data_IF_561961858364
#
_entry.id   IF_561961858364
#
_cell.length_a   1.000
_cell.length_b   1.000
_cell.length_c   1.000
_cell.angle_alpha   90.00
_cell.angle_beta   90.00
_cell.angle_gamma   90.00
#
_symmetry.space_group_name_H-M   'P 1'
#
loop_
_entity.id
_entity.type
_entity.pdbx_description
1 polymer ?
#
# COMPACT_ATOMS: atom_id res chain seq x y z
N UNK A 1 4.30 36.02 -15.83
CA UNK A 1 3.08 35.85 -16.81
C UNK A 1 2.06 34.81 -15.71
N UNK A 2 1.08 35.35 -15.20
CA UNK A 2 -0.16 34.29 -14.93
C UNK A 2 -0.13 32.57 -15.52
N UNK A 3 0.05 31.98 -14.87
CA UNK A 3 -0.07 30.54 -15.79
C UNK A 3 -1.63 29.97 -15.47
N UNK A 4 -1.96 29.72 -16.72
CA UNK A 4 -3.67 29.34 -16.70
C UNK A 4 -3.58 28.18 -16.15
N UNK A 5 -4.62 27.94 -15.53
CA UNK A 5 -5.12 26.31 -14.59
C UNK A 5 -5.09 25.50 -16.09
N UNK A 6 -4.85 24.47 -16.01
CA UNK A 6 -5.42 23.99 -17.06
C UNK A 6 -6.86 23.27 -16.72
N UNK A 7 -7.24 23.20 -17.58
CA UNK A 7 -9.08 22.82 -17.65
C UNK A 7 -8.47 20.79 -17.69
N UNK A 8 -8.98 20.38 -16.45
CA UNK A 8 -8.36 19.27 -16.02
C UNK A 8 -9.18 18.59 -16.90
N UNK A 9 -8.71 17.37 -18.08
CA UNK A 9 -10.05 16.58 -18.44
C UNK A 9 -10.63 15.31 -17.83
N UNK A 10 -11.65 14.93 -18.07
CA UNK A 10 -12.27 13.54 -17.31
C UNK A 10 -11.13 12.55 -16.76
N UNK A 11 -10.23 12.29 -17.46
CA UNK A 11 -9.72 10.84 -17.64
C UNK A 11 -8.45 11.48 -15.90
N UNK A 12 -7.86 12.59 -15.90
CA UNK A 12 -6.95 12.63 -14.85
C UNK A 12 -7.98 13.16 -13.73
N UNK A 13 -8.92 13.62 -14.00
CA UNK A 13 -10.18 13.94 -12.63
C UNK A 13 -10.30 12.22 -11.92
N UNK A 14 -10.61 11.50 -12.67
CA UNK A 14 -11.13 9.88 -12.46
C UNK A 14 -9.53 9.55 -11.45
N UNK A 15 -8.44 9.12 -12.23
CA UNK A 15 -7.24 9.21 -12.22
C UNK A 15 -6.76 9.86 -10.64
N UNK A 16 -7.23 10.75 -10.13
CA UNK A 16 -7.00 11.40 -9.22
C UNK A 16 -8.16 11.20 -7.89
N UNK A 17 -9.25 11.19 -8.61
CA UNK A 17 -10.76 10.55 -7.31
C UNK A 17 -10.31 9.09 -6.97
N UNK A 18 -10.09 8.47 -7.98
CA UNK A 18 -9.11 6.97 -7.40
C UNK A 18 -8.22 6.81 -6.58
N UNK A 19 -6.94 7.83 -6.69
CA UNK A 19 -5.69 7.61 -6.00
C UNK A 19 -6.58 7.96 -4.72
N UNK A 20 -7.23 8.64 -4.49
CA UNK A 20 -8.25 8.58 -3.08
C UNK A 20 -8.57 7.89 -2.48
N UNK A 21 -9.02 6.72 -3.91
CA UNK A 21 -10.39 5.78 -3.24
C UNK A 21 -11.63 6.81 -2.84
N UNK A 22 -11.87 7.52 -3.53
CA UNK A 22 -13.14 8.28 -3.86
C UNK A 22 -13.99 8.74 -2.12
N UNK A 23 -12.90 9.18 -1.15
CA UNK A 23 -12.68 9.60 0.30
C UNK A 23 -11.80 10.61 0.38
N UNK A 24 -11.94 11.79 0.85
CA UNK A 24 -10.90 12.58 1.02
C UNK A 24 -9.54 12.57 1.66
N UNK A 25 -8.74 12.82 1.53
CA UNK A 25 -7.50 12.01 2.00
C UNK A 25 -7.28 12.86 3.06
N UNK A 26 -7.58 13.89 3.95
CA UNK A 26 -7.56 14.72 5.28
C UNK A 26 -8.97 14.70 6.18
N UNK A 27 -9.86 14.02 5.46
CA UNK A 27 -11.33 13.62 6.36
C UNK A 27 -12.04 12.65 5.94
N UNK A 28 -13.13 11.88 6.48
CA UNK A 28 -13.97 10.80 6.82
C UNK A 28 -14.93 11.05 5.28
N UNK A 29 -14.64 11.98 4.97
CA UNK A 29 -16.07 12.65 3.64
C UNK A 29 -15.86 11.66 2.56
N UNK A 30 -16.73 11.67 2.00
CA UNK A 30 -16.80 10.75 0.52
C UNK A 30 -17.38 12.09 -0.92
N UNK A 31 -16.39 11.97 -1.20
CA UNK A 31 -16.35 12.34 -2.40
C UNK A 31 -17.44 12.50 -3.32
N UNK A 32 -18.18 11.93 -3.56
CA UNK A 32 -19.16 11.57 -4.44
C UNK A 32 -20.79 11.42 -3.20
N UNK A 33 -21.81 12.33 -3.26
CA UNK A 33 -23.10 12.25 -2.36
C UNK A 33 -24.44 12.07 -3.31
N UNK A 34 -25.66 11.46 -2.69
CA UNK A 34 -26.62 10.94 -3.52
C UNK A 34 -27.84 12.41 -3.34
N UNK A 35 -28.18 12.59 -3.91
CA UNK A 35 -29.60 14.06 -3.46
C UNK A 35 -30.58 13.33 -4.61
N UNK A 36 -31.85 13.04 -4.07
CA UNK A 36 -32.92 12.70 -5.30
C UNK A 36 -32.76 11.58 -6.16
N UNK A 37 -31.90 10.89 -6.09
CA UNK A 37 -31.42 10.02 -6.60
C UNK A 37 -30.54 9.92 -7.96
N UNK A 38 -29.33 11.15 -7.91
CA UNK A 38 -28.96 11.28 -8.57
C UNK A 38 -27.50 11.90 -7.69
N UNK A 39 -26.59 11.31 -8.79
CA UNK A 39 -25.22 11.09 -7.95
C UNK A 39 -24.51 12.90 -8.30
N UNK A 40 -23.97 13.37 -7.31
CA UNK A 40 -23.20 14.48 -7.45
C UNK A 40 -21.81 14.64 -7.12
N UNK A 41 -21.24 15.52 -7.29
CA UNK A 41 -19.79 15.46 -7.00
C UNK A 41 -19.16 16.70 -5.80
N UNK A 42 -18.63 16.31 -4.62
CA UNK A 42 -18.35 16.94 -3.41
C UNK A 42 -17.12 17.52 -3.24
N UNK A 43 -16.30 17.13 -4.20
CA UNK A 43 -14.71 17.01 -4.30
C UNK A 43 -14.19 18.26 -5.52
N UNK A 44 -13.15 18.99 -5.01
CA UNK A 44 -12.52 19.85 -5.85
C UNK A 44 -10.84 19.37 -6.45
N UNK A 45 -9.94 19.70 -7.27
CA UNK A 45 -8.97 19.26 -7.58
C UNK A 45 -8.13 20.48 -7.02
N UNK A 46 -7.53 20.25 -5.83
CA UNK A 46 -6.34 21.08 -5.35
C UNK A 46 -5.21 20.70 -6.00
N UNK A 47 -4.13 22.62 -5.89
CA UNK A 47 -3.02 22.50 -6.63
C UNK A 47 -1.91 22.55 -5.18
N UNK A 48 -1.53 21.45 -5.15
CA UNK A 48 -0.65 20.91 -3.76
C UNK A 48 0.59 22.41 -3.37
N UNK A 49 1.34 22.74 -4.50
CA UNK A 49 1.93 23.65 -4.61
C UNK A 49 1.10 24.78 -5.30
N UNK A 50 0.58 26.20 -5.32
CA UNK A 50 -0.17 27.01 -5.71
C UNK A 50 0.54 26.89 -7.42
N UNK A 51 -0.78 27.18 -8.08
CA UNK A 51 -0.32 27.65 -9.40
C UNK A 51 0.06 28.56 -9.71
N UNK A 52 -0.21 29.69 -9.04
CA UNK A 52 0.02 30.75 -9.10
C UNK A 52 -0.07 32.00 -7.47
N UNK A 53 1.10 31.29 -7.00
CA UNK A 53 1.80 31.55 -5.44
C UNK A 53 1.40 33.15 -5.57
N UNK A 54 1.28 33.80 -4.46
CA UNK A 54 1.33 35.45 -4.53
C UNK A 54 2.42 35.39 -3.70
N UNK A 55 3.02 36.83 -3.40
CA UNK A 55 4.58 36.85 -3.07
C UNK A 55 4.31 35.98 -1.73
N UNK A 56 3.95 36.66 -1.03
CA UNK A 56 3.54 36.00 0.83
C UNK A 56 3.70 33.95 0.59
N UNK A 57 2.65 34.23 -0.14
CA UNK A 57 3.03 32.15 -0.52
C UNK A 57 4.52 32.35 -1.03
N UNK A 58 4.92 32.90 -1.88
CA UNK A 58 6.53 32.66 -2.60
C UNK A 58 6.91 32.22 -1.06
N UNK A 59 7.26 33.25 -0.08
CA UNK A 59 7.86 33.49 0.98
C UNK A 59 7.83 32.51 2.12
N UNK A 60 6.53 32.19 2.30
CA UNK A 60 6.03 31.03 2.87
C UNK A 60 6.59 29.90 2.43
N UNK A 61 6.51 29.54 1.44
CA UNK A 61 6.71 27.93 0.82
C UNK A 61 8.29 27.65 0.36
N UNK A 62 9.17 29.26 0.47
CA UNK A 62 10.50 29.05 -0.54
C UNK A 62 11.33 28.18 -0.19
N UNK A 63 11.00 27.10 1.46
CA UNK A 63 12.23 26.15 1.92
C UNK A 63 11.42 25.10 1.18
N UNK A 64 10.23 25.05 0.99
CA UNK A 64 9.16 23.59 0.98
C UNK A 64 9.69 22.96 -0.30
N UNK A 65 9.66 21.56 -0.21
CA UNK A 65 9.45 20.46 -1.51
C UNK A 65 8.51 20.79 -2.32
N UNK A 66 9.01 20.81 -3.75
CA UNK A 66 7.48 21.09 -4.76
C UNK A 66 8.45 19.33 -5.13
N UNK A 67 6.83 18.87 -5.25
CA UNK A 67 6.57 17.22 -5.89
C UNK A 67 6.83 17.20 -7.06
N UNK A 68 6.77 18.34 -8.12
CA UNK A 68 7.47 17.88 -9.23
C UNK A 68 7.44 19.54 -9.65
N UNK A 69 8.08 19.58 -11.07
CA UNK A 69 8.58 21.02 -11.59
C UNK A 69 7.67 22.22 -12.05
N UNK A 70 6.67 21.23 -12.96
CA UNK A 70 5.76 21.25 -13.24
C UNK A 70 4.26 21.54 -12.76
N UNK A 71 3.77 22.87 -12.28
CA UNK A 71 2.73 23.05 -11.22
C UNK A 71 1.54 22.37 -11.96
N UNK A 72 1.25 22.09 -12.98
CA UNK A 72 0.14 20.99 -13.41
C UNK A 72 0.57 19.66 -13.31
N UNK A 73 1.77 18.81 -12.85
CA UNK A 73 2.25 17.88 -12.87
C UNK A 73 0.50 17.08 -12.77
N UNK A 74 0.20 15.99 -12.17
CA UNK A 74 -1.07 14.89 -11.84
C UNK A 74 0.14 14.60 -10.11
N UNK A 75 1.29 14.82 -10.30
CA UNK A 75 2.32 14.78 -8.91
C UNK A 75 1.55 15.70 -8.19
N UNK A 76 1.70 16.84 -8.78
CA UNK A 76 1.13 18.47 -7.63
C UNK A 76 -0.27 18.45 -7.75
N UNK A 77 -0.82 17.59 -8.11
CA UNK A 77 -2.83 17.39 -8.02
C UNK A 77 -3.30 16.56 -6.91
N UNK A 78 -4.45 16.77 -6.37
CA UNK A 78 -4.87 15.71 -5.45
C UNK A 78 -5.92 16.48 -5.20
N UNK A 79 -7.19 15.37 -5.00
CA UNK A 79 -8.55 15.59 -4.54
C UNK A 79 -8.95 15.74 -3.27
N UNK A 80 -9.65 16.81 -3.36
CA UNK A 80 -10.23 16.95 -1.60
C UNK A 80 -11.67 17.09 -1.59
N UNK A 81 -12.58 17.25 -0.44
CA UNK A 81 -13.65 17.52 -0.57
C UNK A 81 -13.82 19.17 -0.77
N UNK A 82 -14.44 19.57 -0.99
CA UNK A 82 -14.82 21.26 -0.98
C UNK A 82 -14.44 21.95 0.59
N UNK A 83 -14.85 21.29 1.42
CA UNK A 83 -14.56 22.01 2.79
C UNK A 83 -12.73 21.69 2.66
N UNK A 84 -12.76 20.73 2.92
CA UNK A 84 -10.62 20.36 3.32
C UNK A 84 -10.05 21.64 2.14
N UNK A 85 -10.61 21.54 1.20
CA UNK A 85 -9.63 22.28 0.01
C UNK A 85 -9.94 24.06 0.01
N UNK A 86 -10.96 24.21 0.23
CA UNK A 86 -11.10 26.08 0.83
C UNK A 86 -10.66 25.83 2.51
N UNK A 87 -10.52 25.11 3.21
CA UNK A 87 -9.38 25.35 4.75
C UNK A 87 -8.40 25.53 4.07
N UNK A 88 -7.36 24.50 2.75
CA UNK A 88 -6.01 24.13 2.69
C UNK A 88 -5.71 25.69 2.21
N UNK A 89 -6.38 25.87 1.03
CA UNK A 89 -6.21 27.39 0.27
C UNK A 89 -6.35 28.94 1.48
N UNK A 90 -6.87 29.06 2.20
CA UNK A 90 -7.59 30.33 2.49
C UNK A 90 -7.61 30.31 4.33
N UNK A 91 -6.28 30.79 5.02
CA UNK A 91 -5.37 30.80 4.41
C UNK A 91 -4.08 29.37 4.48
N UNK A 92 -3.39 29.43 3.25
CA UNK A 92 -2.16 28.24 3.47
C UNK A 92 -1.46 28.33 4.84
N UNK A 93 -1.06 27.30 5.30
CA UNK A 93 -0.21 27.36 5.72
C UNK A 93 1.28 26.14 5.71
N UNK A 94 2.16 26.02 6.31
CA UNK A 94 3.50 25.16 5.73
C UNK A 94 3.23 24.34 6.81
N UNK A 95 2.44 23.76 7.63
CA UNK A 95 2.24 22.30 7.93
C UNK A 95 1.11 21.73 7.50
N UNK A 96 -0.26 22.32 7.08
CA UNK A 96 -1.22 21.72 6.37
C UNK A 96 -0.56 20.98 4.41
N UNK A 97 0.78 22.32 4.51
CA UNK A 97 1.07 22.19 3.22
C UNK A 97 2.18 20.57 3.12
N UNK A 98 2.74 20.76 4.04
CA UNK A 98 3.70 19.25 4.13
C UNK A 98 2.61 17.73 4.41
N UNK A 99 1.65 18.30 5.26
CA UNK A 99 0.63 17.33 5.17
C UNK A 99 0.17 16.99 3.99
N UNK A 100 -0.29 17.51 3.10
CA UNK A 100 -0.10 17.08 1.82
C UNK A 100 0.38 16.74 0.79
N UNK A 101 2.03 16.98 0.82
CA UNK A 101 3.37 17.00 0.03
C UNK A 101 3.12 15.20 0.89
N UNK A 102 3.29 14.97 1.69
CA UNK A 102 3.25 13.62 2.27
C UNK A 102 2.06 12.34 2.02
N UNK A 103 1.00 13.35 2.19
CA UNK A 103 -0.01 12.54 2.04
C UNK A 103 0.01 11.81 0.01
N UNK A 104 0.15 12.86 -0.78
CA UNK A 104 0.79 12.49 -1.92
C UNK A 104 2.04 11.58 -2.51
N UNK A 105 2.63 11.56 -1.49
CA UNK A 105 4.01 10.87 -1.84
C UNK A 105 3.31 9.23 -1.75
N UNK A 106 3.18 9.16 -0.40
CA UNK A 106 1.99 8.18 -0.36
C UNK A 106 1.10 7.22 -1.58
N UNK A 107 0.43 8.67 -1.80
CA UNK A 107 -0.29 8.16 -3.30
C UNK A 107 0.15 7.71 -4.52
N UNK A 108 1.45 7.95 -4.55
CA UNK A 108 1.98 8.19 -6.37
C UNK A 108 2.69 7.12 -5.77
N UNK A 109 3.48 6.49 -4.42
CA UNK A 109 4.03 5.21 -4.33
C UNK A 109 2.92 4.05 -4.27
N UNK A 110 1.85 4.14 -3.51
CA UNK A 110 0.84 3.16 -4.37
C UNK A 110 0.05 2.85 -5.32
N UNK A 111 -0.06 4.06 -6.00
CA UNK A 111 -0.19 3.74 -7.43
C UNK A 111 1.15 3.11 -8.64
N UNK A 112 2.62 3.37 -7.85
CA UNK A 112 3.66 2.37 -8.85
C UNK A 112 3.66 1.36 -8.34
N UNK A 113 3.31 1.02 -6.97
CA UNK A 113 3.08 -0.84 -6.59
C UNK A 113 2.04 -1.46 -7.67
N UNK A 114 0.73 -0.62 -7.90
CA UNK A 114 0.05 -1.30 -8.70
C UNK A 114 0.53 -1.51 -10.11
N UNK A 115 0.84 -0.61 -10.93
CA UNK A 115 1.57 -0.74 -12.02
C UNK A 115 2.54 -2.05 -12.06
N UNK A 116 2.95 -2.64 -11.18
CA UNK A 116 3.95 -3.47 -11.16
C UNK A 116 3.13 -5.08 -11.22
N UNK A 117 1.70 -5.07 -10.52
CA UNK A 117 0.94 -6.05 -10.48
C UNK A 117 0.72 -7.03 -11.39
N UNK A 118 0.44 -6.11 -12.97
CA UNK A 118 0.54 -7.18 -14.10
C UNK A 118 1.91 -7.50 -14.64
N UNK A 119 2.37 -7.46 -14.03
CA UNK A 119 3.96 -8.10 -14.64
C UNK A 119 4.16 -9.06 -13.56
N UNK A 120 3.58 -9.40 -12.42
CA UNK A 120 3.98 -10.51 -11.96
C UNK A 120 2.91 -11.81 -10.96
N UNK A 121 2.52 -12.53 -11.89
CA UNK A 121 2.12 -13.83 -10.94
C UNK A 121 2.84 -14.57 -10.33
N UNK A 122 1.81 -14.92 -9.18
CA UNK A 122 1.74 -15.98 -8.22
C UNK A 122 1.21 -17.52 -8.77
N UNK A 123 1.92 -18.48 -8.62
CA UNK A 123 1.29 -20.13 -9.01
C UNK A 123 0.28 -20.32 -8.08
N UNK A 124 -0.39 -21.49 -8.89
CA UNK A 124 -1.86 -21.58 -8.77
C UNK A 124 -1.93 -22.02 -7.49
N UNK A 125 -1.14 -22.70 -6.74
CA UNK A 125 -0.94 -23.42 -5.63
C UNK A 125 -1.19 -22.89 -4.26
N UNK A 126 -0.27 -21.18 -4.81
CA UNK A 126 -0.48 -20.21 -3.06
C UNK A 126 -2.28 -20.14 -2.98
N UNK A 127 -3.04 -20.49 -4.30
CA UNK A 127 -4.58 -20.88 -3.67
C UNK A 127 -5.14 -21.70 -2.96
N UNK A 128 -4.46 -22.91 -2.98
CA UNK A 128 -4.83 -24.48 -2.25
C UNK A 128 -4.41 -24.13 -0.53
N UNK A 129 -3.14 -23.28 -0.17
CA UNK A 129 -2.88 -22.80 0.88
C UNK A 129 -3.74 -21.71 1.78
N UNK A 130 -3.97 -20.52 0.51
CA UNK A 130 -4.61 -19.65 0.69
C UNK A 130 -6.49 -20.00 1.48
N UNK A 131 -6.76 -21.41 0.35
CA UNK A 131 -8.11 -21.75 0.76
C UNK A 131 -7.95 -22.40 2.21
N UNK A 132 -6.90 -22.93 2.19
CA UNK A 132 -6.81 -24.26 3.29
C UNK A 132 -6.47 -23.33 4.58
N UNK A 133 -6.14 -21.88 5.03
CA UNK A 133 -6.40 -20.78 5.84
C UNK A 133 -7.40 -20.51 5.78
N UNK A 134 -8.12 -20.43 5.08
CA UNK A 134 -9.32 -19.44 5.11
C UNK A 134 -10.50 -20.33 5.30
N UNK A 135 -10.40 -21.95 5.47
CA UNK A 135 -11.17 -22.74 5.68
C UNK A 135 -11.82 -22.38 7.26
N UNK A 136 -13.33 -22.63 7.31
CA UNK A 136 -13.90 -22.70 8.64
C UNK A 136 -13.51 -22.86 9.80
N UNK A 137 -13.09 -24.58 9.33
CA UNK A 137 -12.74 -25.68 10.40
C UNK A 137 -10.95 -25.55 10.84
N UNK A 138 -10.37 -24.12 10.02
CA UNK A 138 -9.25 -24.51 10.47
C UNK A 138 -8.82 -24.06 11.87
N UNK A 139 -8.30 -25.39 12.47
CA UNK A 139 -7.99 -25.11 14.00
C UNK A 139 -6.50 -25.33 14.12
N UNK A 140 -5.36 -24.47 14.81
CA UNK A 140 -4.20 -24.54 15.22
C UNK A 140 -3.86 -25.34 16.35
N UNK A 141 -2.92 -26.45 16.20
CA UNK A 141 -3.03 -27.19 16.98
C UNK A 141 -2.35 -26.32 18.43
N UNK A 142 -2.36 -26.60 19.47
CA UNK A 142 -1.96 -25.55 20.90
C UNK A 142 -0.49 -26.44 21.06
N UNK A 143 -0.49 -27.98 20.64
CA UNK A 143 1.11 -28.90 20.54
C UNK A 143 2.22 -27.91 19.52
N UNK A 144 1.71 -27.56 18.53
CA UNK A 144 2.18 -26.55 17.00
C UNK A 144 3.15 -25.75 18.08
N UNK A 145 2.09 -24.36 18.23
CA UNK A 145 2.31 -23.55 18.15
C UNK A 145 3.25 -23.24 19.40
N UNK A 146 3.48 -24.42 20.48
CA UNK A 146 4.28 -23.83 22.43
C UNK A 146 5.90 -24.72 21.12
N UNK A 147 5.92 -25.81 19.99
CA UNK A 147 6.83 -26.22 19.64
C UNK A 147 7.87 -25.05 18.63
N UNK A 148 7.20 -24.11 17.97
CA UNK A 148 7.57 -23.51 16.69
C UNK A 148 7.94 -21.88 17.63
N UNK A 149 9.17 -21.38 17.64
CA UNK A 149 9.84 -20.22 18.36
C UNK A 149 10.25 -19.63 16.44
N UNK A 150 9.48 -18.61 16.49
CA UNK A 150 10.50 -17.63 15.21
C UNK A 150 11.74 -16.82 15.64
N UNK A 151 12.86 -17.58 15.20
CA UNK A 151 13.70 -17.14 15.26
C UNK A 151 14.73 -16.10 14.55
N UNK A 152 13.91 -15.65 13.76
CA UNK A 152 14.87 -14.71 12.43
C UNK A 152 13.87 -13.69 12.31
N UNK A 153 12.89 -13.18 12.82
CA UNK A 153 12.04 -12.15 12.63
C UNK A 153 12.11 -10.75 13.15
N UNK A 154 12.60 -11.09 14.41
CA UNK A 154 13.84 -10.14 15.11
C UNK A 154 14.92 -9.35 14.62
N UNK A 155 16.23 -10.50 13.82
CA UNK A 155 17.03 -9.83 13.15
C UNK A 155 16.69 -9.25 11.41
N UNK A 156 15.86 -9.63 11.36
CA UNK A 156 15.08 -9.12 9.64
C UNK A 156 14.28 -7.67 9.78
N UNK A 157 13.85 -7.56 10.86
CA UNK A 157 12.77 -6.29 11.49
C UNK A 157 13.99 -5.04 11.85
N UNK A 158 13.78 -3.79 11.41
CA UNK A 158 14.37 -2.58 12.09
C UNK A 158 13.33 -1.49 12.58
N UNK A 159 14.12 -0.44 12.59
CA UNK A 159 12.85 0.41 13.12
C UNK A 159 11.51 1.12 12.39
N UNK A 160 11.82 0.73 11.42
CA UNK A 160 10.95 1.01 10.32
C UNK A 160 9.74 0.32 10.51
N UNK A 161 9.43 -0.80 10.94
CA UNK A 161 8.58 -1.82 10.92
C UNK A 161 7.62 -1.48 12.43
N UNK A 162 6.30 -1.33 12.33
CA UNK A 162 5.41 -1.13 13.52
C UNK A 162 5.39 -2.32 14.77
N UNK A 163 5.58 -1.88 15.77
CA UNK A 163 5.71 -2.87 17.08
C UNK A 163 4.85 -4.01 16.93
N UNK A 164 3.34 -3.40 16.32
CA UNK A 164 1.78 -4.24 15.64
C UNK A 164 2.30 -5.13 14.68
N UNK A 165 2.88 -5.23 13.99
CA UNK A 165 3.16 -5.16 12.68
C UNK A 165 3.86 -6.64 12.62
N UNK A 166 5.20 -6.45 13.27
CA UNK A 166 6.04 -6.94 13.85
C UNK A 166 5.61 -8.17 14.80
N UNK A 167 5.27 -7.92 15.20
CA UNK A 167 3.82 -8.67 16.62
C UNK A 167 3.04 -9.90 15.66
N UNK A 168 2.39 -8.99 14.88
CA UNK A 168 1.73 -9.91 14.20
C UNK A 168 2.26 -10.97 12.82
N UNK A 169 3.16 -10.80 12.66
CA UNK A 169 4.50 -11.32 11.70
C UNK A 169 4.49 -12.84 12.68
N UNK A 170 5.36 -12.21 13.91
CA UNK A 170 5.99 -13.59 15.19
C UNK A 170 4.69 -14.53 15.42
N UNK A 171 3.56 -13.90 15.38
CA UNK A 171 2.06 -14.78 16.11
C UNK A 171 1.76 -15.92 14.68
N UNK A 172 1.72 -14.89 13.80
CA UNK A 172 1.73 -15.86 12.47
C UNK A 172 2.42 -16.73 11.66
N UNK A 173 3.66 -16.53 12.05
CA UNK A 173 4.75 -17.57 12.25
C UNK A 173 4.60 -18.33 13.16
N UNK A 174 4.17 -18.27 14.09
CA UNK A 174 4.44 -18.69 15.87
C UNK A 174 3.08 -19.70 15.17
N UNK A 175 1.99 -19.47 14.92
CA UNK A 175 0.59 -20.13 14.47
C UNK A 175 0.64 -21.02 13.39
N UNK A 176 1.29 -20.62 12.26
CA UNK A 176 0.78 -21.32 11.37
C UNK A 176 2.49 -21.91 10.32
N UNK A 177 3.15 -22.09 10.83
CA UNK A 177 4.08 -22.39 10.16
C UNK A 177 4.40 -23.84 9.83
N UNK A 178 3.60 -24.63 11.27
CA UNK A 178 3.77 -26.19 11.05
C UNK A 178 3.09 -26.58 10.03
N UNK A 179 2.00 -25.99 9.59
CA UNK A 179 0.93 -26.55 8.58
C UNK A 179 1.30 -26.31 7.42
N UNK A 180 1.74 -24.69 7.16
CA UNK A 180 1.78 -24.10 6.01
C UNK A 180 3.05 -25.10 5.23
N UNK A 181 4.37 -25.47 6.24
CA UNK A 181 5.51 -25.98 5.66
C UNK A 181 5.51 -27.51 5.43
N UNK A 182 4.34 -28.17 6.05
CA UNK A 182 3.33 -29.35 5.15
C UNK A 182 3.28 -29.25 4.42
N UNK A 183 1.89 -28.16 3.89
CA UNK A 183 1.49 -27.88 3.16
C UNK A 183 2.05 -27.84 1.88
N UNK A 184 3.38 -27.55 1.77
CA UNK A 184 4.28 -26.62 1.01
C UNK A 184 5.01 -28.32 0.66
N UNK A 185 5.36 -28.96 1.47
CA UNK A 185 5.88 -30.14 1.53
C UNK A 185 4.90 -31.24 0.48
N UNK A 186 3.60 -30.95 0.54
CA UNK A 186 2.91 -32.10 0.11
C UNK A 186 2.91 -31.74 -1.47
N UNK A 187 2.72 -30.10 -1.82
CA UNK A 187 2.85 -29.38 -2.93
C UNK A 187 4.00 -30.27 -3.68
N UNK A 188 4.89 -30.22 -3.19
CA UNK A 188 6.58 -30.44 -3.89
C UNK A 188 6.81 -32.00 -3.94
N UNK A 189 5.61 -32.59 -3.34
CA UNK A 189 5.59 -34.33 -3.48
C UNK A 189 5.16 -34.50 -4.74
N UNK A 190 3.97 -33.81 -5.11
CA UNK A 190 2.80 -33.71 -6.13
C UNK A 190 3.84 -33.31 -7.79
N UNK A 191 4.66 -32.17 -7.26
CA UNK A 191 5.30 -30.93 -8.51
C UNK A 191 6.17 -30.35 -7.37
N UNK A 192 7.55 -31.13 -7.85
CA UNK A 192 8.50 -30.92 -7.37
C UNK A 192 8.97 -29.39 -7.64
N UNK A 193 9.82 -28.49 -6.22
CA UNK A 193 10.14 -27.14 -6.39
C UNK A 193 9.36 -26.09 -6.66
N UNK A 194 7.88 -26.50 -5.84
CA UNK A 194 6.75 -25.99 -6.32
C UNK A 194 6.75 -24.83 -5.20
N UNK A 195 7.53 -25.07 -3.86
CA UNK A 195 8.27 -24.01 -2.94
C UNK A 195 9.01 -23.37 -2.99
N UNK A 196 10.07 -23.50 -3.60
CA UNK A 196 10.84 -22.98 -4.26
C UNK A 196 10.44 -22.15 -5.30
N UNK A 197 10.06 -21.89 -6.28
CA UNK A 197 9.39 -21.37 -7.34
C UNK A 197 8.54 -19.84 -6.82
N UNK A 198 7.33 -20.80 -5.89
CA UNK A 198 6.58 -19.53 -5.04
C UNK A 198 7.69 -18.11 -4.55
N UNK A 199 8.10 -19.20 -3.60
CA UNK A 199 9.78 -18.57 -2.54
C UNK A 199 10.14 -17.21 -3.76
N UNK A 200 10.71 -17.67 -4.91
CA UNK A 200 11.08 -16.87 -6.15
C UNK A 200 10.38 -15.47 -6.20
N UNK A 201 9.14 -15.33 -6.60
CA UNK A 201 8.39 -15.30 -7.00
C UNK A 201 8.07 -13.50 -5.92
N UNK A 202 8.04 -14.46 -4.87
CA UNK A 202 7.82 -13.38 -3.59
C UNK A 202 8.67 -12.37 -3.61
N UNK A 203 9.80 -13.20 -3.86
CA UNK A 203 11.26 -12.23 -3.04
C UNK A 203 11.49 -11.42 -5.06
N UNK A 204 11.45 -11.95 -6.02
CA UNK A 204 11.15 -10.88 -6.65
C UNK A 204 10.50 -9.62 -6.92
N UNK A 205 9.15 -9.92 -6.11
CA UNK A 205 8.26 -8.36 -6.04
C UNK A 205 8.85 -7.86 -4.57
N UNK A 206 9.26 -8.64 -3.95
CA UNK A 206 9.66 -7.53 -2.73
C UNK A 206 11.31 -6.94 -3.25
N UNK A 207 11.94 -7.72 -3.58
CA UNK A 207 13.29 -6.64 -4.51
C UNK A 207 12.82 -5.73 -5.18
N UNK A 208 11.90 -5.76 -5.81
CA UNK A 208 11.03 -4.62 -7.00
C UNK A 208 10.53 -3.55 -6.42
N UNK A 209 9.40 -4.10 -5.01
CA UNK A 209 8.85 -2.94 -3.94
C UNK A 209 10.23 -2.21 -3.79
N UNK A 210 11.41 -2.84 -3.14
CA UNK A 210 12.02 -2.16 -2.29
C UNK A 210 13.20 -1.38 -3.07
N UNK A 211 13.35 -1.59 -4.58
CA UNK A 211 13.85 -0.56 -5.65
C UNK A 211 12.90 0.94 -6.14
N UNK A 212 11.44 0.51 -5.98
CA UNK A 212 10.93 1.56 -5.90
C UNK A 212 11.20 2.96 -4.90
N UNK A 213 11.56 3.23 -4.34
CA UNK A 213 12.07 4.08 -3.18
C UNK A 213 13.06 3.79 -2.32
N UNK A 214 14.20 4.10 -2.02
CA UNK A 214 14.70 4.03 -0.89
C UNK A 214 14.13 4.62 0.71
N UNK A 215 13.64 5.17 0.28
CA UNK A 215 12.38 5.92 1.41
C UNK A 215 11.19 4.81 1.84
N UNK A 216 11.22 4.02 1.14
CA UNK A 216 9.86 3.25 2.29
C UNK A 216 10.23 2.36 2.71
N UNK A 217 9.65 2.40 4.05
CA UNK A 217 10.19 1.60 4.89
C UNK A 217 9.43 -0.14 5.12
N UNK A 218 10.06 -0.83 5.46
CA UNK A 218 9.76 -2.30 6.29
C UNK A 218 8.12 -2.51 6.23
N UNK A 219 7.38 -1.12 7.02
CA UNK A 219 6.11 -1.36 7.08
C UNK A 219 5.33 -1.41 5.98
N UNK A 220 5.44 -0.44 5.09
CA UNK A 220 4.85 -0.18 3.83
C UNK A 220 5.32 -1.08 2.99
N UNK A 221 6.72 -2.08 2.68
CA UNK A 221 6.90 -2.71 2.09
C UNK A 221 5.96 -4.08 2.43
N UNK A 222 5.62 -4.26 3.43
CA UNK A 222 4.96 -5.46 4.59
C UNK A 222 3.59 -5.22 3.51
N UNK A 223 3.13 -4.42 3.82
CA UNK A 223 1.86 -3.99 3.59
C UNK A 223 1.30 -4.16 1.57
N UNK A 224 2.69 -3.68 1.41
CA UNK A 224 2.60 -3.39 -0.56
C UNK A 224 2.83 -5.18 -0.64
N UNK A 225 3.49 -5.85 0.03
CA UNK A 225 3.40 -7.86 -0.40
C UNK A 225 1.90 -7.78 -0.28
N UNK A 226 1.36 -7.98 1.14
CA UNK A 226 0.31 -8.68 1.49
C UNK A 226 -0.81 -7.75 0.59
N UNK A 227 -0.83 -6.64 0.07
CA UNK A 227 -1.65 -6.52 -1.14
C UNK A 227 -1.63 -6.80 -2.07
N UNK A 228 -0.54 -7.35 -2.68
CA UNK A 228 -0.14 -7.82 -3.65
C UNK A 228 -0.73 -9.48 -3.72
N UNK A 229 -0.43 -10.13 -2.86
CA UNK A 229 -0.65 -11.34 -2.57
C UNK A 229 -2.15 -11.87 -2.55
N UNK A 230 -3.01 -11.12 -1.65
CA UNK A 230 -4.61 -11.20 -2.00
C UNK A 230 -4.94 -10.51 -3.41
N UNK A 231 -4.03 -9.47 -4.13
CA UNK A 231 -4.81 -9.04 -5.41
C UNK A 231 -4.65 -10.78 -6.14
N UNK A 232 -3.24 -10.91 -6.17
CA UNK A 232 -3.13 -12.06 -6.96
C UNK A 232 -3.56 -13.60 -7.12
N UNK A 233 -4.40 -13.58 -5.83
CA UNK A 233 -4.93 -14.58 -5.14
C UNK A 233 -6.94 -13.92 -4.89
N UNK A 234 -7.39 -12.83 -6.14
CA UNK A 234 -8.24 -12.89 -6.35
C UNK A 234 -9.44 -12.08 -4.62
N UNK A 235 -8.46 -11.55 -3.97
CA UNK A 235 -8.89 -11.19 -2.78
C UNK A 235 -9.80 -12.28 -1.47
N UNK A 236 -9.37 -13.54 -1.68
CA UNK A 236 -9.98 -14.53 -1.46
C UNK A 236 -9.79 -14.39 0.27
N UNK A 237 -8.74 -13.97 0.89
CA UNK A 237 -8.34 -13.95 2.22
C UNK A 237 -6.91 -12.77 2.51
N UNK A 238 -7.57 -11.61 2.95
CA UNK A 238 -6.15 -10.83 3.11
C UNK A 238 -5.36 -11.16 4.44
N UNK A 239 -5.97 -11.85 5.63
CA UNK A 239 -5.70 -12.47 7.00
C UNK A 239 -4.76 -13.72 6.53
N UNK A 240 -5.33 -14.39 5.25
CA UNK A 240 -4.53 -15.69 4.95
C UNK A 240 -3.18 -15.28 4.08
N UNK A 241 -3.52 -14.20 3.05
CA UNK A 241 -2.23 -13.39 2.94
C UNK A 241 -1.17 -12.70 3.57
N UNK A 242 -2.11 -12.14 4.68
CA UNK A 242 -0.94 -11.42 5.60
C UNK A 242 0.25 -12.79 6.26
N UNK A 243 -0.65 -13.91 6.69
CA UNK A 243 0.01 -14.99 7.18
C UNK A 243 1.14 -15.82 6.41
N UNK A 244 0.91 -15.60 4.94
CA UNK A 244 1.90 -16.21 4.21
C UNK A 244 2.74 -15.82 4.11
N UNK A 245 3.01 -13.99 3.73
CA UNK A 245 3.53 -13.30 3.53
C UNK A 245 4.40 -13.46 4.95
N UNK A 246 4.24 -13.24 5.89
CA UNK A 246 4.82 -13.41 7.53
C UNK A 246 5.68 -14.98 7.32
N UNK A 247 5.09 -16.04 7.18
CA UNK A 247 6.04 -17.22 6.77
C UNK A 247 7.37 -17.11 5.85
N UNK A 248 7.05 -16.27 4.18
CA UNK A 248 8.21 -15.66 3.79
C UNK A 248 9.28 -14.93 4.50
N UNK A 249 9.23 -14.17 5.14
CA UNK A 249 9.68 -13.20 6.22
C UNK A 249 10.52 -14.13 7.12
N UNK A 250 9.64 -15.20 7.59
CA UNK A 250 10.33 -15.92 8.45
C UNK A 250 11.60 -16.97 7.46
N UNK A 251 11.16 -17.82 6.38
CA UNK A 251 12.27 -18.63 5.51
C UNK A 251 12.60 -17.85 4.70
N UNK A 252 12.43 -17.12 4.03
CA UNK A 252 13.51 -16.45 2.65
C UNK A 252 13.96 -14.85 3.29
N UNK A 253 15.08 -14.78 2.47
CA UNK A 253 15.44 -13.67 1.84
C UNK A 253 14.46 -12.39 1.56
N UNK A 254 13.54 -12.14 2.44
CA UNK A 254 12.59 -10.77 2.53
C UNK A 254 13.19 -10.31 3.91
N UNK A 255 13.23 -8.99 3.94
CA UNK A 255 13.60 -7.88 4.52
C UNK A 255 15.04 -8.35 4.71
N UNK A 256 15.85 -8.83 4.18
CA UNK A 256 17.59 -9.21 3.77
C UNK A 256 18.26 -8.23 3.64
#
# INVERSE_FOLDING_TARGET
>A
MKEKRINITENPKLLLFAEVNGVCPTCPNQLIYEKSKRKYKRFEIAHIYPLNPTKPELELLINEEKLDSDPNSLNNLICLCVDCHTKFDKPRTVEEYRNLVDIKKKLIIRNKEKEIWNNTKVEKEIYDIIDLLSGKDFKVDAKDILNYNPKTIDNKTDESITFLTKRNIHRNVQDYYSKINKKFSELDKIEPLTTETISSQIRTHYLTLAKLNKEINQKDIFDGMVNWLSKQTNQHSNEASEIIISYFIQNCEVFE
#
